data_IF_938386159426
#
_entry.id   IF_938386159426
#
_cell.length_a   1.000
_cell.length_b   1.000
_cell.length_c   1.000
_cell.angle_alpha   90.00
_cell.angle_beta   90.00
_cell.angle_gamma   90.00
#
_symmetry.space_group_name_H-M   'P 1'
#
loop_
_entity.id
_entity.type
_entity.pdbx_description
1 polymer ?
#
# COMPACT_ATOMS: atom_id res chain seq x y z
N UNK A 1 55.62 60.69 -6.02
CA UNK A 1 54.24 59.79 -6.55
C UNK A 1 54.78 58.41 -6.71
N UNK A 2 53.84 57.36 -6.22
CA UNK A 2 53.84 55.94 -6.08
C UNK A 2 52.43 55.56 -5.44
N UNK A 3 51.23 55.37 -5.92
CA UNK A 3 50.09 54.93 -5.39
C UNK A 3 49.84 53.94 -6.15
N UNK A 4 50.20 52.75 -5.80
CA UNK A 4 49.51 51.42 -6.33
C UNK A 4 48.33 51.26 -5.48
N UNK A 5 47.24 50.68 -6.63
CA UNK A 5 45.82 50.32 -6.48
C UNK A 5 45.39 48.92 -5.57
N UNK A 6 44.80 49.22 -4.34
CA UNK A 6 44.43 48.03 -3.67
C UNK A 6 43.15 47.19 -4.70
N UNK A 7 43.89 45.72 -4.96
CA UNK A 7 43.22 44.93 -5.62
C UNK A 7 42.10 44.10 -4.35
N UNK A 8 40.95 44.64 -4.45
CA UNK A 8 40.12 43.83 -2.94
C UNK A 8 39.72 42.49 -3.67
N UNK A 9 39.85 41.63 -2.75
CA UNK A 9 39.35 40.00 -3.07
C UNK A 9 37.66 39.57 -3.07
N UNK A 10 37.53 39.84 -4.64
CA UNK A 10 35.72 39.56 -4.58
C UNK A 10 35.77 37.73 -4.60
N UNK A 11 36.62 36.84 -5.37
CA UNK A 11 36.65 35.67 -5.19
C UNK A 11 36.04 34.57 -4.00
N UNK A 12 36.00 35.34 -2.88
CA UNK A 12 35.78 33.79 -1.84
C UNK A 12 34.21 34.13 -1.50
N UNK A 13 33.34 34.77 -2.26
CA UNK A 13 31.98 34.93 -1.94
C UNK A 13 31.28 33.46 -2.31
N UNK A 14 31.76 33.61 -3.73
CA UNK A 14 31.13 32.65 -4.75
C UNK A 14 31.14 31.69 -4.76
N UNK A 15 32.40 30.73 -3.91
CA UNK A 15 32.71 29.65 -4.14
C UNK A 15 31.98 28.59 -2.51
N UNK A 16 31.63 29.67 -1.96
CA UNK A 16 30.89 29.06 -0.08
C UNK A 16 29.51 28.90 -0.85
N UNK A 17 28.74 29.73 -1.41
CA UNK A 17 27.31 29.33 -2.16
C UNK A 17 27.31 28.81 -2.88
N UNK A 18 28.24 28.21 -4.08
CA UNK A 18 28.40 27.38 -4.87
C UNK A 18 28.13 25.53 -4.33
N UNK A 19 29.55 25.89 -2.87
CA UNK A 19 29.51 24.84 -2.07
C UNK A 19 27.60 24.26 -1.28
N UNK A 20 27.35 25.58 -0.66
CA UNK A 20 26.14 25.25 -0.06
C UNK A 20 24.97 24.79 -0.89
N UNK A 21 24.39 25.45 -1.95
CA UNK A 21 24.17 24.51 -3.49
C UNK A 21 24.36 23.11 -3.52
N UNK A 22 25.25 22.69 -3.66
CA UNK A 22 25.96 21.31 -3.73
C UNK A 22 25.56 20.34 -2.39
N UNK A 23 25.19 20.74 -1.66
CA UNK A 23 25.44 20.48 -0.49
C UNK A 23 23.83 20.52 -0.18
N UNK A 24 23.35 21.24 -0.26
CA UNK A 24 21.54 21.58 -0.10
C UNK A 24 21.03 19.95 -1.25
N UNK A 25 21.48 19.91 -2.13
CA UNK A 25 21.09 19.38 -3.55
C UNK A 25 21.39 17.75 -3.60
N UNK A 26 22.51 17.97 -2.05
CA UNK A 26 22.79 16.11 -1.62
C UNK A 26 21.88 15.39 -0.80
N UNK A 27 21.10 16.80 -0.28
CA UNK A 27 20.29 16.33 1.07
C UNK A 27 18.72 16.09 1.42
N UNK A 28 19.01 15.70 -0.52
CA UNK A 28 17.19 15.15 -0.73
C UNK A 28 17.08 13.80 -0.27
N UNK A 29 16.45 13.39 0.83
CA UNK A 29 15.68 13.00 1.77
C UNK A 29 14.89 11.59 0.78
N UNK A 30 16.38 10.29 0.44
CA UNK A 30 15.18 9.10 -0.48
C UNK A 30 14.16 9.02 -0.11
N UNK A 31 12.76 9.23 -0.39
CA UNK A 31 11.62 9.36 -0.27
C UNK A 31 11.44 7.89 -1.36
N UNK A 32 11.15 6.62 -0.84
CA UNK A 32 10.29 5.55 -1.36
C UNK A 32 9.05 5.68 -2.11
N UNK A 33 8.87 5.56 -3.06
CA UNK A 33 7.45 4.92 -3.79
C UNK A 33 7.65 3.13 -4.16
N UNK A 34 6.41 2.74 -3.70
CA UNK A 34 6.50 1.06 -4.04
C UNK A 34 7.01 0.83 -5.67
N UNK A 35 6.98 2.29 -6.37
CA UNK A 35 7.80 1.71 -7.98
C UNK A 35 9.27 1.95 -7.61
N UNK A 36 9.57 2.94 -7.20
CA UNK A 36 10.88 3.19 -7.01
C UNK A 36 11.53 2.03 -6.01
N UNK A 37 10.98 1.74 -4.89
CA UNK A 37 11.41 0.60 -4.26
C UNK A 37 12.30 -0.11 -4.35
N UNK A 38 13.73 -0.84 -4.07
CA UNK A 38 14.53 -1.90 -5.00
C UNK A 38 14.11 -3.03 -4.46
N UNK A 39 13.81 -4.17 -5.37
CA UNK A 39 13.62 -5.22 -4.94
C UNK A 39 15.49 -6.26 -4.76
N UNK A 40 15.07 -6.67 -3.32
CA UNK A 40 16.27 -7.20 -2.97
C UNK A 40 16.60 -8.52 -3.98
N UNK A 41 16.09 -8.85 -4.38
CA UNK A 41 16.47 -10.01 -5.20
C UNK A 41 16.94 -10.43 -6.65
N UNK A 42 16.94 -8.71 -7.27
CA UNK A 42 17.24 -8.23 -8.87
C UNK A 42 18.36 -7.22 -8.33
N UNK A 43 18.28 -5.98 -7.50
CA UNK A 43 19.09 -5.24 -7.01
C UNK A 43 19.23 -5.33 -5.58
N UNK A 44 20.24 -6.35 -5.35
CA UNK A 44 21.00 -6.43 -3.97
C UNK A 44 21.72 -4.99 -3.57
N UNK A 45 22.33 -4.41 -4.34
CA UNK A 45 23.13 -3.22 -3.99
C UNK A 45 22.60 -1.66 -3.84
N UNK A 46 21.37 -1.48 -4.47
CA UNK A 46 20.34 -0.45 -3.50
C UNK A 46 19.88 -0.82 -1.90
N UNK A 47 19.89 -2.19 -2.22
CA UNK A 47 19.32 -2.26 -0.70
C UNK A 47 20.07 -2.46 0.26
N UNK A 48 21.31 -2.03 0.10
CA UNK A 48 22.63 -2.11 0.77
C UNK A 48 23.04 -3.71 1.52
N UNK A 49 22.42 -5.11 0.44
CA UNK A 49 23.02 -6.06 0.34
C UNK A 49 24.49 -6.42 -0.71
N UNK A 50 25.49 -7.31 -0.35
CA UNK A 50 26.45 -7.75 -1.19
C UNK A 50 25.61 -8.85 -2.42
N UNK A 51 24.89 -9.44 -1.75
CA UNK A 51 23.96 -10.75 -2.44
C UNK A 51 22.79 -10.69 -2.42
N UNK A 52 22.07 -11.41 -3.26
CA UNK A 52 20.20 -11.24 -3.35
C UNK A 52 19.73 -11.64 -2.21
N UNK A 53 18.35 -11.23 -1.76
CA UNK A 53 18.08 -11.61 -0.15
C UNK A 53 16.62 -11.37 -0.33
N UNK A 54 16.33 -11.36 1.10
CA UNK A 54 15.05 -11.20 1.77
C UNK A 54 14.61 -9.76 2.05
N UNK A 55 15.20 -8.84 2.67
CA UNK A 55 15.66 -8.04 3.66
C UNK A 55 16.01 -6.88 2.57
N UNK A 56 15.47 -5.93 2.56
CA UNK A 56 16.00 -4.67 1.83
C UNK A 56 15.76 -3.40 2.99
N UNK A 57 17.01 -2.53 3.05
CA UNK A 57 16.95 -1.62 4.04
C UNK A 57 18.39 -0.72 2.95
N UNK A 58 17.72 0.27 2.17
CA UNK A 58 18.12 1.27 1.50
C UNK A 58 18.52 2.22 2.47
N UNK A 59 18.05 2.81 3.39
CA UNK A 59 17.83 3.38 4.11
C UNK A 59 18.82 3.91 5.60
N UNK A 60 19.23 2.19 5.22
CA UNK A 60 20.47 2.25 6.47
C UNK A 60 19.42 2.10 8.04
N UNK A 61 18.23 1.71 7.81
CA UNK A 61 17.75 1.56 9.39
C UNK A 61 18.13 0.62 10.37
N UNK A 62 18.86 -0.71 9.80
CA UNK A 62 19.10 -1.46 10.68
C UNK A 62 20.85 -1.29 10.47
N UNK A 63 21.09 -1.63 11.77
CA UNK A 63 23.03 -2.02 12.25
C UNK A 63 23.33 -2.75 10.92
N UNK A 64 24.73 -2.53 10.36
CA UNK A 64 25.01 -4.17 9.52
C UNK A 64 24.87 -5.42 10.55
N UNK A 65 25.24 -5.48 11.67
CA UNK A 65 24.85 -6.81 12.16
C UNK A 65 23.35 -7.04 12.36
N UNK A 66 22.65 -6.13 12.92
CA UNK A 66 21.44 -6.48 13.28
C UNK A 66 20.88 -6.90 11.61
N UNK A 67 21.47 -6.21 10.51
CA UNK A 67 21.02 -6.85 9.53
C UNK A 67 21.29 -8.51 8.45
N UNK A 68 22.40 -8.26 8.80
CA UNK A 68 23.28 -9.99 9.13
C UNK A 68 22.31 -10.82 10.06
N UNK A 69 22.10 -10.56 10.70
CA UNK A 69 21.39 -11.66 12.07
C UNK A 69 20.25 -11.50 11.47
N UNK A 70 19.49 -10.99 11.05
CA UNK A 70 17.88 -10.80 10.73
C UNK A 70 17.80 -11.23 9.47
N UNK A 71 18.43 -11.20 8.70
CA UNK A 71 18.25 -12.08 6.87
C UNK A 71 18.86 -13.76 7.80
N UNK A 72 19.81 -13.57 8.27
CA UNK A 72 20.33 -15.23 8.69
C UNK A 72 19.48 -16.00 9.39
N UNK A 73 18.49 -15.64 10.16
CA UNK A 73 17.45 -15.85 11.22
C UNK A 73 16.24 -15.80 10.09
N UNK A 74 16.18 -15.22 8.87
CA UNK A 74 14.87 -15.28 8.41
C UNK A 74 15.04 -16.17 7.64
N UNK A 75 16.29 -16.83 7.11
CA UNK A 75 16.54 -17.56 5.99
C UNK A 75 16.52 -19.09 6.97
N UNK A 76 16.98 -19.21 8.03
CA UNK A 76 16.97 -20.44 8.73
C UNK A 76 15.33 -21.13 8.91
N UNK A 77 14.04 -19.76 9.34
CA UNK A 77 12.98 -19.90 9.49
C UNK A 77 12.30 -20.43 8.48
N UNK A 78 12.88 -19.72 7.64
CA UNK A 78 12.19 -20.16 6.07
C UNK A 78 12.49 -21.75 5.22
N UNK A 79 13.76 -22.14 5.78
CA UNK A 79 14.17 -23.24 5.70
C UNK A 79 13.32 -24.51 6.63
N UNK A 80 13.17 -23.87 7.77
CA UNK A 80 12.08 -24.65 8.83
C UNK A 80 10.43 -25.10 8.28
N UNK A 81 10.01 -24.22 7.28
CA UNK A 81 8.80 -24.06 6.34
C UNK A 81 9.17 -25.29 5.18
N UNK A 82 10.11 -25.69 4.75
CA UNK A 82 10.33 -26.52 3.61
C UNK A 82 10.06 -27.23 3.45
N UNK A 83 9.18 -27.94 3.95
CA UNK A 83 8.81 -29.45 4.78
C UNK A 83 7.42 -29.74 5.06
N UNK A 84 6.80 -28.35 5.15
CA UNK A 84 5.08 -28.18 5.15
C UNK A 84 4.84 -28.51 4.29
N UNK A 85 4.51 -29.34 3.29
CA UNK A 85 2.93 -29.02 2.24
C UNK A 85 2.09 -27.75 2.59
N UNK A 86 2.23 -27.32 1.82
CA UNK A 86 1.19 -26.48 0.99
C UNK A 86 0.17 -26.83 0.61
N UNK A 87 -1.45 -26.82 1.43
CA UNK A 87 -2.77 -27.72 0.71
C UNK A 87 -3.61 -26.98 0.04
N UNK A 88 -2.99 -25.58 -0.24
CA UNK A 88 -3.71 -24.81 -1.30
C UNK A 88 -3.58 -25.08 -2.99
N UNK A 89 -4.87 -25.04 -3.46
CA UNK A 89 -4.67 -25.98 -4.60
C UNK A 89 -3.67 -25.17 -5.70
N UNK A 90 -3.48 -24.14 -5.54
CA UNK A 90 -2.61 -23.40 -6.68
C UNK A 90 -1.21 -24.03 -6.38
N UNK A 91 -1.04 -24.37 -4.99
CA UNK A 91 0.41 -25.07 -4.22
C UNK A 91 0.27 -26.22 -5.05
N UNK A 92 -0.46 -27.16 -5.16
CA UNK A 92 -0.54 -28.99 -5.70
C UNK A 92 0.34 -29.27 -5.98
N UNK A 93 1.19 -28.45 -7.20
CA UNK A 93 2.20 -28.52 -7.95
C UNK A 93 3.49 -28.15 -8.18
N UNK A 94 3.51 -26.87 -6.90
CA UNK A 94 4.69 -26.67 -6.55
C UNK A 94 5.50 -27.49 -5.76
N UNK A 95 7.05 -27.93 -5.72
CA UNK A 95 7.68 -28.87 -5.00
C UNK A 95 8.19 -27.87 -3.93
N UNK A 96 8.37 -26.73 -4.35
CA UNK A 96 8.34 -25.22 -3.22
C UNK A 96 7.86 -24.71 -2.91
N UNK A 97 6.92 -24.33 -2.44
CA UNK A 97 5.48 -23.89 -1.80
C UNK A 97 5.89 -23.48 -0.53
N UNK A 98 7.16 -23.09 -0.03
CA UNK A 98 7.61 -22.89 1.05
C UNK A 98 7.37 -21.34 1.48
N UNK A 99 7.06 -20.91 2.79
CA UNK A 99 6.86 -19.98 3.07
C UNK A 99 7.62 -18.84 2.89
N UNK A 100 7.59 -17.72 1.95
CA UNK A 100 8.49 -16.88 1.40
C UNK A 100 8.04 -15.55 2.62
N UNK A 101 9.53 -15.07 3.06
CA UNK A 101 9.09 -14.23 4.15
C UNK A 101 10.13 -13.15 3.00
N UNK A 102 9.60 -11.42 2.67
CA UNK A 102 10.22 -10.20 2.45
C UNK A 102 9.86 -9.32 3.37
N UNK A 103 11.42 -8.53 3.58
CA UNK A 103 11.34 -7.52 4.77
C UNK A 103 11.74 -6.06 4.23
N UNK A 104 10.85 -5.21 3.70
CA UNK A 104 11.44 -3.62 3.26
C UNK A 104 11.22 -2.52 4.71
N UNK A 105 12.13 -2.06 4.76
CA UNK A 105 12.23 -0.78 5.81
C UNK A 105 12.71 0.47 5.05
N UNK A 106 12.04 1.36 5.20
CA UNK A 106 11.46 3.10 4.53
C UNK A 106 11.75 3.64 5.68
N UNK A 107 12.69 5.13 5.91
CA UNK A 107 13.13 5.73 6.46
C UNK A 107 11.45 6.48 6.83
N UNK A 108 11.00 7.02 5.70
CA UNK A 108 9.62 7.96 5.64
C UNK A 108 8.76 7.40 4.23
N UNK A 109 7.51 7.25 4.09
CA UNK A 109 6.51 6.99 3.33
C UNK A 109 6.28 7.98 2.66
N UNK A 110 6.61 7.44 1.10
CA UNK A 110 6.61 9.22 -0.28
C UNK A 110 5.59 9.75 0.55
N UNK A 111 5.45 10.85 0.57
CA UNK A 111 3.99 11.81 0.58
C UNK A 111 4.26 12.71 -0.46
N UNK A 112 2.78 12.37 -1.11
CA UNK A 112 2.33 13.02 -2.76
C UNK A 112 1.96 14.27 -1.79
N UNK A 113 2.24 15.44 -2.48
CA UNK A 113 1.78 16.92 -2.11
C UNK A 113 0.35 16.64 -2.10
N UNK A 114 -0.44 16.08 -2.74
CA UNK A 114 -1.94 16.00 -2.12
C UNK A 114 -2.97 14.61 -1.45
N UNK A 115 -2.05 13.48 -1.12
CA UNK A 115 -2.60 12.19 -0.70
C UNK A 115 -1.27 11.74 0.05
N UNK A 116 -1.40 11.22 1.75
CA UNK A 116 -0.54 10.79 2.71
C UNK A 116 -0.63 9.57 1.49
N UNK A 117 0.18 8.65 1.53
CA UNK A 117 0.50 7.12 1.22
C UNK A 117 0.21 6.17 2.11
N UNK A 118 -0.95 5.40 2.27
CA UNK A 118 -1.05 4.30 3.35
C UNK A 118 0.04 3.87 3.81
N UNK A 119 0.49 2.98 4.50
CA UNK A 119 1.60 2.27 4.28
C UNK A 119 0.80 0.76 3.93
N UNK A 120 -0.39 0.05 3.99
CA UNK A 120 -1.04 -0.40 3.49
C UNK A 120 -1.00 -0.55 2.20
N UNK A 121 -1.45 0.37 1.81
CA UNK A 121 -1.66 1.04 -0.05
C UNK A 121 -0.04 0.40 -0.38
N UNK A 122 0.87 1.22 -0.21
CA UNK A 122 2.53 1.33 -0.27
C UNK A 122 2.64 -0.35 -0.79
N UNK A 123 2.45 -1.10 0.60
CA UNK A 123 2.66 -2.54 0.81
C UNK A 123 2.21 -3.38 -0.42
N UNK A 124 1.10 -3.58 -0.33
CA UNK A 124 0.33 -3.90 -1.48
C UNK A 124 0.96 -3.65 -2.84
N UNK A 125 0.77 -2.21 -3.21
CA UNK A 125 1.60 -2.19 -4.67
C UNK A 125 3.01 -2.46 -4.61
N UNK A 126 3.71 -2.74 -3.56
CA UNK A 126 5.16 -3.49 -3.45
C UNK A 126 4.90 -4.55 -3.92
N UNK A 127 3.98 -5.53 -3.02
CA UNK A 127 3.92 -7.18 -2.58
C UNK A 127 3.26 -7.70 -4.52
N UNK A 128 2.51 -6.89 -5.18
CA UNK A 128 2.03 -6.87 -6.71
C UNK A 128 3.13 -6.33 -7.54
N UNK A 129 4.37 -5.35 -7.26
CA UNK A 129 5.31 -5.47 -8.03
C UNK A 129 6.18 -6.56 -8.01
N UNK A 130 6.43 -6.87 -6.78
CA UNK A 130 7.74 -8.46 -6.36
C UNK A 130 7.01 -9.56 -6.68
N UNK A 131 6.03 -9.60 -7.32
CA UNK A 131 5.34 -11.21 -7.46
C UNK A 131 5.17 -11.29 -9.02
N UNK A 132 5.08 -10.08 -9.62
CA UNK A 132 5.17 -9.67 -10.82
C UNK A 132 4.05 -10.75 -11.69
N UNK A 133 3.09 -10.35 -10.80
CA UNK A 133 2.06 -12.09 -10.92
C UNK A 133 0.88 -11.66 -12.65
N UNK A 134 1.77 -11.99 -13.90
CA UNK A 134 1.03 -11.92 -14.73
C UNK A 134 -0.24 -13.29 -14.86
N UNK A 135 0.01 -14.53 -13.62
CA UNK A 135 -0.92 -15.27 -13.57
C UNK A 135 -1.30 -15.57 -12.15
N UNK A 136 -3.02 -15.47 -12.01
CA UNK A 136 -3.17 -15.88 -10.84
C UNK A 136 -3.45 -17.48 -10.17
N UNK A 137 -2.72 -18.37 -10.97
CA UNK A 137 -2.85 -20.12 -10.97
C UNK A 137 -1.88 -20.03 -10.10
N UNK A 138 -0.46 -19.44 -10.18
CA UNK A 138 0.74 -19.64 -9.22
C UNK A 138 0.12 -19.65 -7.48
N UNK A 139 1.47 -20.60 -7.26
CA UNK A 139 1.29 -20.73 -5.73
C UNK A 139 1.41 -19.06 -4.96
N UNK A 140 0.89 -18.82 -4.27
CA UNK A 140 1.12 -17.25 -4.03
C UNK A 140 1.28 -17.49 -1.90
N UNK A 141 2.79 -17.84 -1.58
CA UNK A 141 3.13 -17.73 -0.71
C UNK A 141 3.96 -17.10 0.12
N UNK A 142 3.83 -15.70 -0.39
CA UNK A 142 4.73 -14.35 0.16
C UNK A 142 4.12 -13.93 1.13
N UNK A 143 5.14 -13.55 2.22
CA UNK A 143 4.91 -12.54 3.17
C UNK A 143 5.43 -11.29 3.35
N UNK A 144 4.93 -10.41 3.40
CA UNK A 144 5.80 -9.10 2.72
C UNK A 144 5.65 -8.27 4.42
N UNK A 145 6.65 -7.62 4.84
CA UNK A 145 6.63 -7.51 6.06
C UNK A 145 7.25 -5.86 5.84
N UNK A 146 6.14 -4.51 5.85
CA UNK A 146 6.75 -3.15 5.56
C UNK A 146 6.66 -2.80 6.68
N UNK A 147 8.06 -1.93 7.36
CA UNK A 147 8.24 -0.80 8.20
C UNK A 147 8.47 0.81 7.77
N UNK A 148 7.88 1.36 8.39
CA UNK A 148 8.24 2.66 7.92
C UNK A 148 8.48 3.65 9.11
N UNK A 149 9.89 3.46 9.83
CA UNK A 149 10.63 4.03 10.42
C UNK A 149 10.04 5.63 11.25
N UNK A 150 9.83 6.54 10.49
CA UNK A 150 9.47 7.57 10.61
C UNK A 150 8.06 8.33 10.51
N UNK A 151 7.19 7.42 10.13
CA UNK A 151 5.53 7.45 10.57
C UNK A 151 5.34 6.43 11.19
N UNK A 152 5.99 5.46 11.89
CA UNK A 152 6.09 4.97 12.85
C UNK A 152 4.94 3.98 13.10
N UNK A 153 5.05 2.53 11.81
CA UNK A 153 3.73 1.84 11.03
C UNK A 153 4.37 1.07 10.14
N UNK A 154 4.03 -0.06 11.19
CA UNK A 154 4.34 -1.96 10.36
C UNK A 154 3.39 -2.22 9.47
N UNK A 155 3.00 -2.70 8.50
CA UNK A 155 2.17 -3.28 7.97
C UNK A 155 2.75 -4.50 7.57
N UNK A 156 2.08 -5.85 7.46
CA UNK A 156 1.98 -7.04 6.93
C UNK A 156 0.93 -7.53 6.01
N UNK A 157 1.44 -7.70 4.65
CA UNK A 157 0.16 -8.54 4.04
C UNK A 157 1.19 -10.46 3.49
N UNK A 158 -0.20 -11.16 3.70
CA UNK A 158 0.38 -12.47 3.28
C UNK A 158 -0.33 -13.11 1.76
N UNK A 159 0.70 -13.63 0.92
CA UNK A 159 0.17 -14.38 0.14
C UNK A 159 -0.77 -15.06 0.57
N UNK A 160 -2.22 -14.96 -0.96
CA UNK A 160 -3.71 -16.07 -1.08
C UNK A 160 -3.19 -17.09 -0.27
N UNK A 161 -2.34 -17.73 -0.71
CA UNK A 161 -1.91 -19.58 -0.69
C UNK A 161 -1.17 -19.65 0.95
N UNK A 162 -0.63 -18.42 1.28
CA UNK A 162 -0.09 -18.61 2.94
C UNK A 162 -0.77 -19.01 3.64
N UNK A 163 -2.38 -18.99 3.82
CA UNK A 163 -3.37 -19.26 4.42
C UNK A 163 -3.08 -18.87 5.84
N UNK A 164 -2.48 -17.96 6.26
CA UNK A 164 -2.18 -17.16 7.53
C UNK A 164 -3.72 -15.78 7.18
N UNK A 165 -4.08 -15.57 8.48
CA UNK A 165 -5.48 -14.80 8.49
C UNK A 165 -5.08 -13.30 9.28
N UNK A 166 -5.85 -12.33 8.88
CA UNK A 166 -5.20 -10.96 8.81
C UNK A 166 -4.99 -10.93 10.55
N UNK A 167 -5.60 -11.69 11.83
CA UNK A 167 -6.32 -11.70 12.81
C UNK A 167 -4.32 -12.37 13.06
N UNK A 168 -4.01 -13.09 12.98
CA UNK A 168 -2.67 -14.05 12.88
C UNK A 168 -1.09 -12.69 12.38
N UNK A 169 -1.63 -12.14 11.47
CA UNK A 169 -0.81 -11.15 11.40
C UNK A 169 -0.64 -10.00 12.28
N UNK A 170 -1.85 -9.58 12.79
CA UNK A 170 -2.02 -8.26 13.57
C UNK A 170 -1.38 -8.59 14.91
N UNK A 171 -1.67 -10.12 15.44
CA UNK A 171 -0.99 -10.47 16.70
C UNK A 171 0.34 -10.49 16.65
N UNK A 172 0.75 -11.10 15.12
CA UNK A 172 2.58 -11.01 15.41
C UNK A 172 2.58 -9.49 15.55
N UNK A 173 2.12 -8.51 15.04
CA UNK A 173 2.39 -7.02 15.21
C UNK A 173 2.17 -6.66 16.78
N UNK A 174 1.56 -6.92 17.09
CA UNK A 174 0.70 -6.47 19.01
C UNK A 174 1.86 -6.97 19.96
N UNK A 175 2.08 -8.14 19.89
CA UNK A 175 3.19 -9.01 20.47
C UNK A 175 4.94 -8.64 20.61
N UNK A 176 4.76 -7.75 19.31
CA UNK A 176 6.58 -6.90 18.68
C UNK A 176 6.16 -5.52 19.19
N UNK A 177 5.10 -5.11 19.44
CA UNK A 177 5.13 -3.14 19.53
C UNK A 177 6.02 -3.05 20.43
N UNK A 178 6.28 -3.46 21.54
CA UNK A 178 7.27 -3.16 22.49
C UNK A 178 8.45 -2.59 22.14
N UNK A 179 8.95 -3.50 21.10
CA UNK A 179 10.49 -3.33 20.64
C UNK A 179 10.60 -2.16 19.13
N UNK A 180 9.40 -2.36 18.67
CA UNK A 180 9.43 -1.07 17.46
C UNK A 180 9.43 0.10 18.59
N UNK A 181 8.45 0.03 19.83
CA UNK A 181 8.15 1.55 20.06
C UNK A 181 9.85 1.75 20.95
N UNK A 182 10.88 0.87 21.63
CA UNK A 182 11.80 1.48 21.62
C UNK A 182 13.24 1.30 20.79
N UNK A 183 12.38 1.55 19.58
CA UNK A 183 13.51 1.57 18.65
C UNK A 183 14.67 0.51 18.04
N UNK A 184 14.34 -1.03 18.63
CA UNK A 184 14.64 -2.25 18.51
C UNK A 184 14.20 -2.65 17.00
N UNK A 185 14.28 -2.29 16.18
CA UNK A 185 13.42 -2.80 14.73
C UNK A 185 13.56 -4.29 14.36
N UNK A 186 15.20 -4.56 14.91
CA UNK A 186 15.51 -5.95 14.18
C UNK A 186 14.64 -6.85 15.38
N UNK A 187 14.72 -6.81 16.38
CA UNK A 187 14.22 -7.78 17.60
C UNK A 187 12.63 -8.06 17.04
N UNK A 188 12.09 -6.10 17.15
CA UNK A 188 10.38 -6.38 16.53
C UNK A 188 10.20 -7.43 15.33
N UNK A 189 11.34 -7.21 13.83
CA UNK A 189 11.19 -8.08 12.46
C UNK A 189 11.32 -9.17 13.41
N UNK A 190 12.57 -10.03 13.96
CA UNK A 190 12.62 -11.52 14.11
C UNK A 190 11.55 -11.76 14.86
N UNK A 191 10.74 -11.17 15.83
CA UNK A 191 10.02 -11.74 17.25
C UNK A 191 7.92 -11.68 16.05
N UNK A 192 8.34 -11.03 15.12
CA UNK A 192 7.04 -11.34 14.16
C UNK A 192 7.57 -12.21 13.19
N UNK A 193 9.04 -12.53 12.67
CA UNK A 193 8.43 -13.52 11.89
C UNK A 193 8.91 -14.88 12.46
N UNK A 194 9.20 -15.24 13.86
CA UNK A 194 9.37 -16.09 14.47
C UNK A 194 7.67 -16.71 14.58
N UNK A 195 6.77 -15.68 14.58
CA UNK A 195 5.37 -16.05 15.00
C UNK A 195 4.82 -15.96 13.85
N UNK A 196 4.51 -15.65 12.84
CA UNK A 196 4.12 -15.77 11.84
C UNK A 196 4.72 -17.18 11.32
N UNK A 197 5.85 -18.04 11.46
CA UNK A 197 6.13 -19.23 11.08
C UNK A 197 5.95 -20.41 11.50
N UNK A 198 5.87 -19.77 13.24
CA UNK A 198 4.81 -20.96 13.76
C UNK A 198 3.21 -20.96 13.61
N UNK A 199 2.83 -19.95 13.18
CA UNK A 199 1.81 -20.02 12.82
C UNK A 199 1.04 -20.80 11.62
N UNK A 200 2.21 -20.16 10.34
CA UNK A 200 2.28 -21.28 9.17
C UNK A 200 2.09 -22.67 10.00
N UNK A 201 3.06 -23.00 10.38
CA UNK A 201 3.45 -24.55 10.78
C UNK A 201 1.38 -25.22 11.40
N UNK A 202 1.47 -24.35 12.15
CA UNK A 202 -0.31 -24.72 12.94
C UNK A 202 -1.02 -24.94 12.32
N UNK A 203 -1.44 -23.86 11.42
CA UNK A 203 -1.98 -23.76 9.97
C UNK A 203 -2.56 -25.38 9.11
N UNK A 204 -1.04 -25.68 9.08
CA UNK A 204 -0.70 -26.79 7.88
C UNK A 204 -0.61 -28.21 8.65
N UNK A 205 -0.59 -28.07 9.95
CA UNK A 205 -0.80 -29.60 10.38
C UNK A 205 -2.22 -29.92 10.35
N UNK A 206 -3.07 -29.45 11.26
CA UNK A 206 -4.12 -29.75 11.33
C UNK A 206 -5.02 -30.86 10.39
N UNK A 207 -4.30 -30.72 9.38
CA UNK A 207 -5.13 -31.95 8.32
C UNK A 207 -5.23 -33.51 8.04
N UNK A 208 -4.30 -33.56 8.98
CA UNK A 208 -4.35 -35.42 9.08
C UNK A 208 -5.42 -35.43 9.44
N UNK A 209 -6.41 -35.86 8.36
CA UNK A 209 -7.76 -36.99 9.09
C UNK A 209 -7.39 -37.56 9.20
N UNK A 210 -7.23 -38.44 10.45
CA UNK A 210 -7.03 -40.17 11.10
C UNK A 210 -8.10 -40.72 10.20
N UNK A 211 -7.97 -41.88 9.57
CA UNK A 211 -8.45 -42.66 9.43
C UNK A 211 -9.05 -43.50 10.36
N UNK A 212 -10.36 -42.74 10.75
CA UNK A 212 -11.18 -43.49 11.53
C UNK A 212 -12.31 -44.47 10.85
N UNK A 213 -11.55 -45.85 10.88
CA UNK A 213 -12.62 -46.86 10.71
C UNK A 213 -13.41 -47.04 11.30
N UNK A 214 -15.30 -46.89 11.30
CA UNK A 214 -16.27 -47.06 12.17
C UNK A 214 -16.17 -47.57 13.18
N UNK A 215 -17.13 -47.12 14.06
CA UNK A 215 -17.84 -47.78 15.20
C UNK A 215 -18.95 -47.43 15.53
N UNK A 216 -20.01 -47.26 15.54
CA UNK A 216 -21.20 -46.47 16.45
C UNK A 216 -21.38 -46.85 17.58
N UNK A 217 -21.13 -45.36 18.35
CA UNK A 217 -21.58 -45.11 19.72
C UNK A 217 -22.01 -43.98 19.80
N UNK A 218 -23.63 -43.54 19.85
CA UNK A 218 -24.81 -42.91 20.86
C UNK A 218 -23.83 -42.66 21.99
N UNK A 219 -23.51 -41.27 23.19
CA UNK A 219 -23.71 -40.65 23.74
C UNK A 219 -23.93 -39.36 23.68
N UNK A 220 -24.71 -38.18 24.08
CA UNK A 220 -24.82 -37.09 24.09
C UNK A 220 -24.32 -36.84 25.74
N UNK A 221 -23.41 -35.95 25.41
CA UNK A 221 -22.98 -35.27 27.15
C UNK A 221 -23.14 -33.44 26.65
N UNK A 222 -23.86 -33.03 27.23
CA UNK A 222 -23.80 -31.45 27.42
C UNK A 222 -22.58 -30.90 28.15
N UNK A 223 -21.71 -29.91 27.69
CA UNK A 223 -21.05 -29.20 28.14
C UNK A 223 -21.80 -27.62 28.16
N UNK A 224 -21.10 -27.05 29.68
CA UNK A 224 -22.06 -25.59 30.53
C UNK A 224 -21.64 -24.72 29.69
N UNK A 225 -22.84 -23.71 29.64
CA UNK A 225 -22.22 -21.96 29.29
C UNK A 225 -21.86 -21.64 30.12
N UNK A 226 -20.51 -21.05 29.61
CA UNK A 226 -20.09 -19.82 30.61
C UNK A 226 -20.09 -18.53 30.33
N UNK A 227 -20.12 -17.58 30.70
CA UNK A 227 -20.91 -16.11 30.81
C UNK A 227 -19.76 -15.19 29.89
N UNK A 228 -20.29 -14.39 29.25
CA UNK A 228 -19.47 -13.30 29.23
C UNK A 228 -19.75 -12.16 30.46
N UNK A 229 -18.89 -11.43 30.31
CA UNK A 229 -19.01 -9.97 30.75
C UNK A 229 -18.57 -8.84 29.62
N UNK A 230 -19.65 -8.15 30.05
CA UNK A 230 -20.26 -7.34 29.36
C UNK A 230 -19.84 -5.90 30.41
N UNK A 231 -18.84 -4.71 29.80
CA UNK A 231 -18.81 -3.57 29.91
C UNK A 231 -17.85 -2.80 29.59
N UNK A 232 -17.71 -1.67 29.14
CA UNK A 232 -16.34 -0.85 29.03
C UNK A 232 -16.83 0.29 28.04
N UNK A 233 -17.79 1.15 27.64
CA UNK A 233 -17.96 2.17 27.18
C UNK A 233 -17.42 3.44 27.70
N UNK A 234 -16.70 3.93 26.86
CA UNK A 234 -15.56 5.26 27.72
C UNK A 234 -15.25 5.83 26.41
N UNK A 235 -16.08 6.29 26.15
CA UNK A 235 -15.38 8.03 25.25
C UNK A 235 -15.51 8.95 26.19
N UNK A 236 -14.54 9.52 26.07
CA UNK A 236 -13.84 10.84 26.34
C UNK A 236 -14.09 12.05 25.69
N UNK A 237 -14.79 12.68 25.17
CA UNK A 237 -15.36 14.04 24.72
C UNK A 237 -14.96 14.90 25.66
N UNK A 238 -13.42 15.95 25.38
CA UNK A 238 -13.32 17.15 26.13
C UNK A 238 -13.11 18.14 25.37
N UNK A 239 -14.58 19.14 25.52
CA UNK A 239 -14.79 19.80 24.64
C UNK A 239 -14.37 21.37 25.18
N UNK A 240 -13.91 22.12 24.13
CA UNK A 240 -13.13 23.91 24.45
C UNK A 240 -13.65 24.53 23.41
N UNK A 241 -14.20 25.71 23.38
CA UNK A 241 -14.23 26.54 23.11
C UNK A 241 -14.44 27.20 21.41
N UNK A 242 -15.87 27.98 21.34
CA UNK A 242 -16.10 28.35 19.57
C UNK A 242 -15.55 29.88 19.65
N UNK A 243 -15.04 30.20 18.77
CA UNK A 243 -15.21 31.36 17.97
C UNK A 243 -15.98 31.46 16.92
N UNK A 244 -16.63 32.38 16.68
CA UNK A 244 -17.90 32.47 15.33
C UNK A 244 -16.82 33.70 14.56
N UNK A 245 -16.46 33.48 13.70
CA UNK A 245 -16.66 34.50 12.41
C UNK A 245 -17.52 33.87 11.20
N UNK A 246 -18.81 34.69 10.28
CA UNK A 246 -19.53 34.37 9.57
C UNK A 246 -19.24 34.24 8.24
N UNK A 247 -19.81 34.37 7.18
CA UNK A 247 -19.85 33.20 6.14
C UNK A 247 -19.09 33.58 4.68
N UNK A 248 -17.89 32.93 4.44
CA UNK A 248 -17.92 32.69 2.70
C UNK A 248 -17.66 31.17 3.05
N UNK A 249 -18.33 30.08 2.43
CA UNK A 249 -17.86 28.98 2.60
C UNK A 249 -16.38 28.46 1.58
N UNK A 250 -15.55 28.99 2.38
CA UNK A 250 -14.33 27.36 2.18
C UNK A 250 -15.24 26.09 2.97
N UNK A 251 -15.61 25.38 2.05
CA UNK A 251 -16.43 24.14 2.27
C UNK A 251 -14.50 23.63 3.07
N UNK A 252 -14.49 23.73 4.30
CA UNK A 252 -13.50 22.99 4.64
C UNK A 252 -13.17 21.37 4.29
N UNK A 253 -12.16 20.66 3.38
CA UNK A 253 -11.98 20.04 2.60
C UNK A 253 -12.37 18.69 3.79
N UNK A 254 -13.39 18.06 3.54
CA UNK A 254 -14.18 16.97 4.58
C UNK A 254 -12.60 16.11 4.48
N UNK A 255 -11.86 15.77 5.18
CA UNK A 255 -10.89 14.89 5.65
C UNK A 255 -11.25 13.96 5.80
N UNK A 256 -11.92 12.60 4.33
CA UNK A 256 -11.84 11.21 3.98
C UNK A 256 -11.36 10.26 5.12
N UNK A 257 -9.74 10.62 5.21
CA UNK A 257 -9.19 9.93 6.10
C UNK A 257 -8.98 9.50 7.63
N UNK A 258 -9.84 10.63 7.55
CA UNK A 258 -10.01 10.15 9.65
C UNK A 258 -11.38 9.65 9.90
N UNK A 259 -12.15 8.76 8.52
CA UNK A 259 -13.01 8.11 8.54
C UNK A 259 -12.91 6.89 8.68
N UNK A 260 -12.91 5.85 9.35
CA UNK A 260 -13.24 4.90 9.59
C UNK A 260 -13.23 3.69 8.33
N UNK A 261 -12.20 2.92 7.86
CA UNK A 261 -12.08 2.28 6.48
C UNK A 261 -13.27 2.14 6.10
N UNK A 262 -14.14 0.90 6.88
CA UNK A 262 -15.56 0.25 6.70
C UNK A 262 -16.62 1.78 6.22
N UNK A 263 -16.00 2.48 7.06
CA UNK A 263 -17.39 3.57 6.42
C UNK A 263 -17.06 4.54 5.68
N UNK A 264 -15.96 4.65 4.69
CA UNK A 264 -15.11 5.17 3.84
C UNK A 264 -16.18 5.47 2.52
N UNK A 265 -16.28 4.42 2.12
CA UNK A 265 -17.24 4.47 0.97
C UNK A 265 -18.53 4.84 0.97
N UNK A 266 -19.07 4.85 1.39
CA UNK A 266 -20.55 5.24 2.21
C UNK A 266 -20.18 6.17 2.67
N UNK A 267 -19.57 7.15 3.25
CA UNK A 267 -19.38 8.38 3.79
C UNK A 267 -18.79 9.06 2.27
N UNK A 268 -18.19 9.18 1.44
CA UNK A 268 -17.88 9.44 0.09
C UNK A 268 -19.49 9.61 -0.37
N UNK A 269 -20.40 8.33 -0.66
CA UNK A 269 -21.22 8.35 -1.57
C UNK A 269 -22.26 9.36 -0.72
N UNK A 270 -22.38 9.45 0.90
CA UNK A 270 -23.28 10.60 1.05
C UNK A 270 -22.53 11.48 0.63
N UNK A 271 -21.32 12.12 0.90
CA UNK A 271 -21.04 13.54 0.55
C UNK A 271 -21.16 13.79 -0.94
N UNK A 272 -21.20 13.36 -2.05
CA UNK A 272 -21.65 13.69 -2.96
C UNK A 272 -22.71 13.47 -3.51
N UNK A 273 -23.27 12.97 -2.78
CA UNK A 273 -25.15 13.02 -2.75
C UNK A 273 -25.75 14.15 -2.30
N UNK A 274 -25.41 14.65 -0.54
CA UNK A 274 -25.23 16.04 -0.06
C UNK A 274 -24.52 16.92 -1.01
N UNK A 275 -23.25 17.38 -1.70
CA UNK A 275 -22.71 18.26 -2.92
C UNK A 275 -23.87 18.37 -3.99
N UNK A 276 -24.36 17.25 -4.35
CA UNK A 276 -25.42 17.21 -5.75
C UNK A 276 -26.65 17.77 -5.20
N UNK A 277 -26.90 17.51 -4.46
CA UNK A 277 -28.69 17.43 -3.60
C UNK A 277 -28.96 17.95 -2.94
N UNK A 278 -28.32 18.19 -1.75
CA UNK A 278 -28.25 19.23 -0.60
C UNK A 278 -28.51 18.71 0.62
N UNK A 279 -28.32 19.55 1.48
CA UNK A 279 -28.17 18.62 3.02
C UNK A 279 -29.76 18.37 3.53
N UNK A 280 -30.53 17.85 3.38
CA UNK A 280 -31.66 17.15 3.96
C UNK A 280 -31.72 15.89 4.41
N UNK A 281 -31.71 15.65 6.28
CA UNK A 281 -31.29 14.59 6.36
C UNK A 281 -32.79 13.68 6.35
N UNK A 282 -33.69 14.09 6.19
CA UNK A 282 -34.96 12.92 5.59
C UNK A 282 -34.91 12.35 4.34
N UNK A 283 -34.23 13.09 3.70
CA UNK A 283 -34.29 12.67 2.01
C UNK A 283 -32.84 12.09 1.48
N UNK A 284 -31.74 12.07 2.75
CA UNK A 284 -30.36 12.09 2.39
C UNK A 284 -30.34 10.54 1.63
N UNK A 285 -31.10 9.77 2.29
CA UNK A 285 -31.35 7.95 1.79
C UNK A 285 -31.54 7.98 0.45
N UNK A 286 -32.60 8.89 0.00
CA UNK A 286 -33.22 8.61 -1.38
C UNK A 286 -31.75 9.23 -2.54
N UNK A 287 -31.06 10.36 -2.15
CA UNK A 287 -29.81 10.39 -2.86
C UNK A 287 -29.25 10.06 -2.66
N UNK A 288 -28.23 9.54 -1.80
CA UNK A 288 -27.59 8.28 -1.50
C UNK A 288 -28.31 7.11 -2.41
N UNK A 289 -28.90 6.50 -2.91
CA UNK A 289 -29.66 6.00 -3.69
C UNK A 289 -29.56 6.34 -4.66
N UNK A 290 -29.97 7.00 -5.08
CA UNK A 290 -30.03 7.79 -6.67
C UNK A 290 -28.78 7.93 -7.24
N UNK A 291 -27.58 8.43 -6.20
CA UNK A 291 -26.15 8.47 -6.94
C UNK A 291 -25.53 7.01 -7.18
N UNK A 292 -25.81 6.14 -6.37
CA UNK A 292 -25.49 4.50 -6.70
C UNK A 292 -25.92 4.13 -7.29
N UNK A 293 -27.48 4.37 -7.89
CA UNK A 293 -28.36 3.92 -9.04
C UNK A 293 -27.54 4.15 -10.04
N UNK A 294 -27.57 6.19 -10.15
CA UNK A 294 -26.40 5.94 -11.43
C UNK A 294 -25.20 5.84 -11.75
N UNK A 295 -24.23 5.63 -11.21
CA UNK A 295 -23.03 5.21 -11.03
C UNK A 295 -22.92 3.55 -11.22
N UNK A 296 -23.72 3.04 -10.68
CA UNK A 296 -24.02 1.32 -11.36
C UNK A 296 -24.50 1.01 -12.60
N UNK A 297 -25.54 2.01 -13.17
CA UNK A 297 -26.03 2.35 -14.51
C UNK A 297 -24.84 2.70 -15.42
N UNK A 298 -24.05 4.18 -15.12
CA UNK A 298 -23.20 3.91 -15.63
C UNK A 298 -21.99 3.17 -16.28
N UNK A 299 -21.89 2.48 -14.84
CA UNK A 299 -20.60 1.18 -15.31
C UNK A 299 -20.79 0.20 -15.88
N UNK A 300 -22.67 0.07 -16.15
CA UNK A 300 -23.04 -0.85 -16.88
C UNK A 300 -23.38 -0.71 -18.43
N UNK A 301 -23.78 0.45 -18.67
CA UNK A 301 -23.52 1.34 -19.91
C UNK A 301 -21.57 1.10 -20.67
N UNK A 302 -20.93 1.00 -19.76
CA UNK A 302 -19.29 1.42 -19.76
C UNK A 302 -19.28 0.02 -20.02
N UNK A 303 -19.02 -1.30 -19.90
CA UNK A 303 -18.90 -2.73 -19.87
C UNK A 303 -19.66 -2.95 -21.00
N UNK A 304 -21.04 -2.47 -21.16
CA UNK A 304 -21.68 -3.07 -22.96
C UNK A 304 -21.51 -1.96 -23.22
N UNK A 305 -20.35 -1.25 -23.54
CA UNK A 305 -20.00 -0.18 -24.53
C UNK A 305 -19.10 -0.82 -25.36
N UNK A 306 -19.14 -1.07 -27.11
CA UNK A 306 -17.87 -1.82 -28.00
C UNK A 306 -16.39 -0.75 -27.70
N UNK A 307 -16.69 0.36 -27.91
CA UNK A 307 -15.34 0.63 -27.55
C UNK A 307 -14.54 0.82 -25.78
N UNK A 308 -14.96 0.51 -25.33
CA UNK A 308 -14.10 0.75 -23.64
C UNK A 308 -14.00 -0.89 -23.68
N UNK A 309 -15.04 -1.70 -24.39
CA UNK A 309 -14.48 -3.36 -24.49
C UNK A 309 -12.77 -3.22 -25.14
N UNK A 310 -12.65 -2.61 -26.42
CA UNK A 310 -11.55 -2.70 -27.10
C UNK A 310 -10.19 -1.77 -26.50
N UNK A 311 -10.64 -0.91 -25.46
CA UNK A 311 -9.87 -0.49 -24.46
C UNK A 311 -8.86 -1.34 -23.92
N UNK A 312 -10.32 -2.14 -22.75
CA UNK A 312 -9.16 -3.22 -21.82
C UNK A 312 -8.90 -4.32 -22.49
N UNK A 313 -9.32 -4.64 -23.71
CA UNK A 313 -8.31 -5.83 -24.97
C UNK A 313 -7.03 -5.36 -25.50
N UNK A 314 -6.74 -3.89 -25.65
CA UNK A 314 -5.63 -3.13 -25.96
C UNK A 314 -5.12 -2.98 -24.86
N UNK A 315 -5.13 -3.15 -23.85
CA UNK A 315 -4.49 -2.45 -22.34
C UNK A 315 -3.73 -4.25 -21.93
N UNK A 316 -4.63 -5.25 -22.15
CA UNK A 316 -4.10 -6.73 -22.47
C UNK A 316 -3.12 -6.99 -22.93
N UNK A 317 -2.95 -6.13 -24.49
CA UNK A 317 -2.07 -6.81 -24.89
C UNK A 317 -0.59 -7.00 -25.02
N UNK A 318 -0.07 -7.87 -24.59
CA UNK A 318 1.45 -8.17 -23.55
C UNK A 318 2.26 -7.92 -25.03
N UNK A 319 1.60 -7.84 -26.12
CA UNK A 319 3.31 -7.27 -27.20
C UNK A 319 2.81 -6.15 -27.26
N UNK A 320 2.22 -5.45 -26.99
CA UNK A 320 1.96 -3.55 -27.09
C UNK A 320 3.39 -2.66 -26.93
N UNK A 321 4.00 -3.57 -26.26
CA UNK A 321 5.12 -2.88 -25.62
C UNK A 321 5.21 -2.30 -24.04
N UNK A 322 6.43 -1.86 -23.28
CA UNK A 322 6.14 -1.03 -22.00
C UNK A 322 4.62 -0.52 -21.95
N UNK A 323 3.89 -0.78 -21.05
CA UNK A 323 2.99 0.10 -20.51
C UNK A 323 1.79 0.38 -21.42
N UNK A 324 1.15 -1.17 -21.98
CA UNK A 324 -0.13 -1.38 -22.84
C UNK A 324 -1.12 -0.92 -22.64
N UNK A 325 -1.67 -0.48 -21.32
CA UNK A 325 -2.70 0.52 -20.61
C UNK A 325 -2.87 2.03 -20.55
N UNK A 326 -1.64 2.45 -20.79
CA UNK A 326 -1.44 3.97 -21.71
C UNK A 326 -1.74 4.31 -22.85
N UNK A 327 -0.77 3.11 -23.58
CA UNK A 327 -1.27 3.15 -24.82
C UNK A 327 -2.83 2.90 -25.03
N UNK A 328 -3.68 2.10 -24.85
CA UNK A 328 -4.48 1.31 -25.12
C UNK A 328 -5.74 3.25 -25.13
N UNK A 329 -5.30 3.66 -23.85
CA UNK A 329 -6.08 5.11 -23.66
C UNK A 329 -5.70 6.33 -24.47
N UNK A 330 -4.23 6.32 -24.60
CA UNK A 330 -3.84 7.45 -25.97
C UNK A 330 -4.67 6.96 -27.29
N UNK A 331 -4.48 5.70 -27.49
CA UNK A 331 -5.47 5.04 -28.79
C UNK A 331 -7.11 5.72 -28.68
N UNK A 332 -7.54 5.62 -27.44
CA UNK A 332 -8.94 6.12 -27.37
C UNK A 332 -9.40 7.33 -27.42
N UNK A 333 -8.21 8.16 -26.92
CA UNK A 333 -8.05 9.61 -27.14
C UNK A 333 -8.23 10.26 -28.66
N UNK A 334 -7.39 9.93 -29.16
CA UNK A 334 -7.29 9.69 -31.07
C UNK A 334 -8.46 9.36 -31.62
N UNK A 335 -8.71 8.27 -31.30
CA UNK A 335 -9.47 7.18 -31.90
C UNK A 335 -10.87 8.30 -31.51
N UNK A 336 -11.73 8.85 -30.40
CA UNK A 336 -12.73 9.44 -30.44
C UNK A 336 -13.43 9.86 -29.45
N UNK A 337 -12.32 10.14 -28.36
CA UNK A 337 -12.73 10.75 -27.05
C UNK A 337 -12.63 12.43 -27.46
N UNK A 338 -11.43 13.20 -28.36
CA UNK A 338 -10.82 14.13 -28.60
C UNK A 338 -12.06 14.36 -29.53
N UNK A 339 -12.58 13.78 -30.22
CA UNK A 339 -14.00 14.14 -31.07
C UNK A 339 -15.26 14.05 -30.46
N UNK A 340 -15.25 13.54 -29.33
CA UNK A 340 -16.21 13.41 -28.59
C UNK A 340 -16.37 15.06 -27.79
N UNK A 341 -14.93 15.49 -26.91
CA UNK A 341 -15.19 16.60 -26.66
C UNK A 341 -14.98 17.62 -27.48
N UNK A 342 -14.51 17.79 -28.50
CA UNK A 342 -14.39 18.95 -29.77
C UNK A 342 -16.27 19.00 -29.82
N UNK A 343 -16.79 17.92 -29.98
CA UNK A 343 -18.14 18.06 -30.23
C UNK A 343 -19.19 18.61 -29.14
N UNK A 344 -18.98 18.08 -27.70
CA UNK A 344 -20.20 18.40 -26.83
C UNK A 344 -19.73 19.25 -25.73
N UNK A 345 -18.24 19.20 -25.95
CA UNK A 345 -17.34 20.20 -24.90
C UNK A 345 -17.96 21.68 -24.52
N UNK A 346 -18.59 22.28 -26.06
CA UNK A 346 -19.10 24.11 -25.34
C UNK A 346 -20.53 23.64 -23.85
N UNK A 347 -21.28 22.29 -23.92
CA UNK A 347 -22.09 22.00 -23.17
C UNK A 347 -21.94 21.41 -21.84
N UNK A 348 -20.94 21.07 -21.83
CA UNK A 348 -20.46 20.85 -20.23
C UNK A 348 -20.79 21.53 -19.64
N UNK A 349 -20.88 21.32 -18.27
CA UNK A 349 -21.11 22.50 -17.18
C UNK A 349 -19.59 22.94 -16.52
N UNK A 350 -19.21 24.10 -16.70
CA UNK A 350 -17.85 24.69 -16.26
C UNK A 350 -17.83 24.47 -14.99
N UNK A 351 -17.69 23.67 -13.85
CA UNK A 351 -17.67 23.42 -12.47
C UNK A 351 -16.31 23.00 -12.64
N UNK A 352 -15.48 23.97 -11.90
CA UNK A 352 -14.05 23.45 -11.66
C UNK A 352 -13.86 22.52 -10.34
N UNK A 353 -14.26 21.56 -10.76
CA UNK A 353 -13.89 20.48 -10.14
C UNK A 353 -12.39 19.84 -10.56
N UNK A 354 -11.18 20.04 -10.10
CA UNK A 354 -10.26 19.56 -10.89
C UNK A 354 -10.41 18.14 -10.87
N UNK A 355 -9.66 18.08 -11.85
CA UNK A 355 -10.18 16.43 -12.31
C UNK A 355 -9.25 15.59 -11.40
N UNK A 356 -9.61 14.35 -11.48
CA UNK A 356 -8.33 13.34 -10.48
C UNK A 356 -7.27 12.81 -11.65
N UNK A 357 -6.22 13.93 -11.70
CA UNK A 357 -4.82 13.48 -12.20
C UNK A 357 -3.92 12.36 -11.87
N UNK A 358 -3.98 11.28 -12.61
CA UNK A 358 -3.57 10.37 -12.28
C UNK A 358 -1.90 11.06 -13.00
N UNK A 359 -1.38 11.04 -11.89
CA UNK A 359 0.09 12.02 -12.16
C UNK A 359 1.18 11.09 -13.24
N UNK A 360 0.89 11.73 -14.63
CA UNK A 360 1.90 11.76 -15.36
C UNK A 360 3.46 11.59 -15.10
N UNK A 361 3.71 10.83 -14.92
CA UNK A 361 5.73 10.70 -14.86
C UNK A 361 6.18 11.22 -15.86
N UNK A 362 6.40 12.72 -15.47
CA UNK A 362 7.60 13.72 -16.12
C UNK A 362 8.97 13.49 -16.20
N UNK A 363 9.00 12.39 -16.27
CA UNK A 363 10.33 11.65 -16.57
C UNK A 363 10.96 11.42 -18.16
N UNK A 364 10.35 12.15 -18.95
CA UNK A 364 11.02 12.20 -20.31
C UNK A 364 11.16 13.81 -20.87
N UNK A 365 12.21 14.54 -20.74
CA UNK A 365 12.37 15.45 -21.64
C UNK A 365 13.35 16.08 -20.77
N UNK A 366 14.90 15.33 -21.07
CA UNK A 366 16.56 15.70 -21.25
C UNK A 366 17.39 14.36 -21.86
N UNK A 367 17.49 14.54 -22.89
CA UNK A 367 18.12 14.50 -23.71
C UNK A 367 17.97 14.96 -25.37
N UNK A 368 18.49 16.15 -25.15
CA UNK A 368 19.25 16.75 -26.62
C UNK A 368 20.38 17.56 -25.62
#
# INVERSE_FOLDING_TARGET
MNQLPNLFPWSHFGFNVYLLLVIFFLTTWAQYSPQTYPDPRTDPLSCRLILPGQLCDPSEILLPEERRNLMDKTTRLQQITANIRNTAPACANSQNSNLYIMIALIEKLGTNPFEAVSIEKFTNLLRSKYQNYQDVSLCDTLVLIVNSRMDRQVFTVAGRDAKLSREVLQMAFHRNVGHFRGGNYALGLEGMIEYIVSSYNSAHIVQVQSPVQGIDSVNSVQLPTSALPTSGSGQFITHGVRQKPDPKAQLDKFNFDAVPEEDRLWVQILYKASSQCGYDAERISRYARAIVEEAMQLSLKLISDPRYNKIEEESQDVNSGPNPRDKAWQNAKTSFLDSLYEKYGQKFPRKLEKCPDIAENSASRRLL
#
